data_IF_181153951844
#
_entry.id   IF_181153951844
#
_cell.length_a   1.000
_cell.length_b   1.000
_cell.length_c   1.000
_cell.angle_alpha   90.00
_cell.angle_beta   90.00
_cell.angle_gamma   90.00
#
_symmetry.space_group_name_H-M   'P 1'
#
loop_
_entity.id
_entity.type
_entity.pdbx_description
1 polymer ?
#
# COMPACT_ATOMS: atom_id res chain seq x y z
N UNK A 1 15.82 -7.20 -26.86
CA UNK A 1 14.07 -7.13 -26.91
C UNK A 1 13.82 -6.28 -25.03
N UNK A 2 13.78 -5.25 -24.56
CA UNK A 2 13.06 -4.82 -23.35
C UNK A 2 12.59 -5.76 -22.89
N UNK A 3 12.58 -6.45 -22.03
CA UNK A 3 11.43 -7.29 -20.89
C UNK A 3 11.30 -6.63 -20.35
N UNK A 4 9.84 -5.45 -20.11
CA UNK A 4 9.47 -5.32 -19.02
C UNK A 4 8.89 -6.49 -17.78
N UNK A 5 9.11 -5.68 -16.18
CA UNK A 5 8.47 -6.55 -15.64
C UNK A 5 7.07 -7.11 -16.00
N UNK A 6 6.74 -8.33 -15.72
CA UNK A 6 5.25 -9.25 -16.08
C UNK A 6 4.33 -8.57 -15.72
N UNK A 7 3.13 -8.79 -15.57
CA UNK A 7 1.58 -7.50 -15.18
C UNK A 7 1.89 -8.47 -13.74
N UNK A 8 1.41 -8.20 -12.98
CA UNK A 8 0.81 -8.35 -11.47
C UNK A 8 -0.26 -9.75 -12.04
N UNK A 9 -0.25 -10.74 -11.16
CA UNK A 9 -1.58 -11.47 -11.15
C UNK A 9 -2.92 -10.63 -10.81
N UNK A 10 -4.07 -11.03 -12.03
CA UNK A 10 -5.16 -10.27 -11.87
C UNK A 10 -6.09 -11.10 -11.23
N UNK A 11 -6.03 -12.03 -9.83
CA UNK A 11 -6.47 -12.56 -8.98
C UNK A 11 -6.48 -12.67 -7.46
N UNK A 12 -5.05 -11.72 -7.54
CA UNK A 12 -4.61 -12.33 -5.94
C UNK A 12 -4.55 -10.76 -5.05
N UNK A 13 -5.09 -9.73 -5.77
CA UNK A 13 -5.61 -8.25 -4.91
C UNK A 13 -6.50 -8.16 -4.83
N UNK A 14 -7.00 -7.81 -3.47
CA UNK A 14 -8.22 -7.84 -2.79
C UNK A 14 -8.84 -6.88 -3.38
N UNK A 15 -10.10 -6.69 -4.13
CA UNK A 15 -10.73 -5.54 -4.16
C UNK A 15 -11.97 -5.03 -3.40
N UNK A 16 -12.18 -5.70 -2.54
CA UNK A 16 -12.77 -4.41 -1.66
C UNK A 16 -12.75 -5.59 -0.33
N UNK A 17 -12.79 -5.00 1.22
CA UNK A 17 -12.75 -5.36 1.96
C UNK A 17 -13.51 -4.79 3.23
N UNK A 18 -14.20 -5.25 4.34
CA UNK A 18 -15.21 -4.77 5.33
C UNK A 18 -14.06 -4.04 6.31
N UNK A 19 -14.58 -2.68 6.67
CA UNK A 19 -14.02 -2.16 7.62
C UNK A 19 -14.84 -1.23 8.51
N UNK A 20 -14.55 -2.19 9.72
CA UNK A 20 -15.29 -2.07 11.05
C UNK A 20 -17.02 -2.32 10.12
N UNK A 21 -17.93 -1.95 11.69
CA UNK A 21 -19.65 -2.65 11.07
C UNK A 21 -19.97 -1.20 9.83
N UNK A 22 -19.40 -0.66 9.35
CA UNK A 22 -19.47 0.27 8.14
C UNK A 22 -19.66 -0.11 6.72
N UNK A 23 -19.24 -1.39 6.90
CA UNK A 23 -19.61 -1.63 5.15
C UNK A 23 -18.35 -2.17 4.41
N UNK A 24 -18.57 -2.60 3.07
CA UNK A 24 -17.22 -3.17 2.41
C UNK A 24 -16.64 -1.42 1.95
N UNK A 25 -15.43 -1.40 1.54
CA UNK A 25 -14.80 -0.46 1.35
C UNK A 25 -14.15 -1.04 -0.19
N UNK A 26 -14.44 0.06 -1.26
CA UNK A 26 -13.84 -0.32 -2.67
C UNK A 26 -12.14 -0.08 -2.64
N UNK A 27 -11.21 -1.15 -2.57
CA UNK A 27 -9.86 -1.18 -2.37
C UNK A 27 -9.20 -0.91 -3.53
N UNK A 28 -9.89 -1.11 -5.19
CA UNK A 28 -9.39 -1.09 -6.42
C UNK A 28 -9.68 0.46 -6.61
N UNK A 29 -10.30 1.42 -6.38
CA UNK A 29 -10.92 2.48 -6.52
C UNK A 29 -10.04 3.45 -5.65
N UNK A 30 -9.70 3.22 -4.28
CA UNK A 30 -8.37 4.08 -3.39
C UNK A 30 -7.19 3.57 -4.02
N UNK A 31 -7.10 2.69 -4.63
CA UNK A 31 -5.86 2.24 -4.92
C UNK A 31 -5.25 3.05 -6.37
N UNK A 32 -6.00 2.92 -7.09
CA UNK A 32 -6.05 3.96 -8.63
C UNK A 32 -5.93 5.13 -8.10
N UNK A 33 -6.81 5.66 -7.18
CA UNK A 33 -6.54 7.22 -6.63
C UNK A 33 -5.24 7.34 -6.29
N UNK A 34 -4.59 6.82 -5.57
CA UNK A 34 -3.12 6.81 -4.83
C UNK A 34 -2.24 6.46 -5.72
N UNK A 35 -2.22 5.48 -6.40
CA UNK A 35 -1.19 5.53 -8.37
C UNK A 35 -1.35 6.45 -8.60
N UNK A 36 -2.32 7.61 -9.27
CA UNK A 36 -2.60 8.89 -9.61
C UNK A 36 -1.79 9.54 -9.27
N UNK A 37 -2.09 10.23 -8.06
CA UNK A 37 -1.52 11.05 -7.06
C UNK A 37 0.23 10.86 -6.88
N UNK A 38 0.50 9.39 -6.72
CA UNK A 38 2.10 8.96 -6.45
C UNK A 38 2.78 9.37 -7.93
N UNK A 39 2.38 9.14 -9.11
CA UNK A 39 3.22 9.38 -9.85
C UNK A 39 2.86 10.75 -10.67
N UNK A 40 1.77 11.45 -10.25
CA UNK A 40 2.00 13.09 -10.14
C UNK A 40 3.42 13.52 -9.60
N UNK A 41 3.56 13.16 -8.37
CA UNK A 41 4.49 13.03 -7.72
C UNK A 41 6.02 12.80 -7.74
N UNK A 42 5.80 11.31 -8.62
CA UNK A 42 6.84 11.40 -9.15
C UNK A 42 7.20 11.00 -10.54
N UNK A 43 7.74 11.52 -11.37
CA UNK A 43 6.97 11.47 -12.53
C UNK A 43 7.68 10.89 -13.24
N UNK A 44 9.10 10.05 -12.55
CA UNK A 44 10.45 9.36 -12.93
C UNK A 44 9.75 7.79 -13.02
N UNK A 45 8.83 7.68 -12.53
CA UNK A 45 8.00 6.44 -12.23
C UNK A 45 7.81 4.97 -13.45
N UNK A 46 7.55 5.44 -14.49
CA UNK A 46 7.00 5.07 -15.81
C UNK A 46 8.93 4.96 -16.66
N UNK A 47 9.53 5.63 -16.54
CA UNK A 47 11.24 5.36 -16.92
C UNK A 47 11.46 3.95 -15.78
N UNK A 48 11.36 3.88 -14.46
CA UNK A 48 12.35 3.24 -13.89
C UNK A 48 11.37 1.85 -13.88
N UNK A 49 10.12 2.11 -13.67
CA UNK A 49 9.42 0.68 -13.73
C UNK A 49 8.70 -0.08 -14.81
N UNK A 50 9.04 1.00 -16.14
CA UNK A 50 8.20 0.13 -16.99
C UNK A 50 6.70 0.63 -17.84
N UNK A 51 6.19 -0.14 -18.19
CA UNK A 51 4.14 0.07 -18.61
C UNK A 51 4.12 -0.55 -17.72
N UNK A 52 4.16 -1.27 -17.09
CA UNK A 52 3.78 -2.36 -16.06
C UNK A 52 3.48 -1.59 -14.69
N UNK A 53 4.38 -0.89 -14.45
CA UNK A 53 4.51 -0.11 -13.08
C UNK A 53 3.67 0.51 -12.70
N UNK A 54 2.54 0.83 -13.32
CA UNK A 54 1.12 1.18 -13.27
C UNK A 54 0.16 0.43 -12.18
N UNK A 55 0.64 -1.09 -12.84
CA UNK A 55 -0.70 -2.04 -12.43
C UNK A 55 0.13 -2.76 -11.03
N UNK A 56 1.33 -3.18 -10.65
CA UNK A 56 1.95 -3.22 -9.72
C UNK A 56 1.83 -2.09 -8.44
N UNK A 57 2.12 -0.85 -9.03
CA UNK A 57 1.42 0.03 -7.69
C UNK A 57 0.10 -0.04 -7.38
N UNK A 58 -1.06 -0.36 -8.31
CA UNK A 58 -2.20 -0.57 -7.95
C UNK A 58 -2.58 -1.86 -6.80
N UNK A 59 -1.81 -2.80 -8.05
CA UNK A 59 -1.86 -4.40 -6.71
C UNK A 59 -1.67 -3.82 -5.13
N UNK A 60 0.03 -3.57 -5.26
CA UNK A 60 0.64 -3.12 -3.97
C UNK A 60 -0.08 -2.46 -3.11
N UNK A 61 -0.79 -1.50 -3.38
CA UNK A 61 -1.82 -0.81 -2.78
C UNK A 61 -3.10 -1.10 -2.35
N UNK A 62 -3.87 -2.05 -2.94
CA UNK A 62 -4.80 -3.16 -2.58
C UNK A 62 -4.34 -4.11 -1.52
N UNK A 63 -3.08 -4.43 -1.47
CA UNK A 63 -2.82 -4.87 -0.34
C UNK A 63 -2.51 -4.49 0.87
N UNK A 64 -2.13 -2.72 0.72
CA UNK A 64 -2.31 -2.42 2.32
C UNK A 64 -3.31 -1.79 2.78
N UNK A 65 -4.08 -1.30 1.52
CA UNK A 65 -5.49 -1.09 2.36
C UNK A 65 -6.12 -1.85 2.94
N UNK A 66 -5.88 -3.36 2.28
CA UNK A 66 -6.36 -4.43 2.81
C UNK A 66 -6.22 -5.25 4.28
N UNK A 67 -5.02 -4.91 4.48
CA UNK A 67 -4.06 -5.04 5.32
C UNK A 67 -4.27 -3.95 6.62
N UNK A 68 -4.68 -2.76 6.73
CA UNK A 68 -4.91 -1.62 7.40
C UNK A 68 -6.16 -2.12 7.63
N UNK A 69 -7.10 -2.15 6.86
CA UNK A 69 -9.11 -2.59 6.75
C UNK A 69 -8.59 -3.72 7.99
N UNK A 70 -8.07 -4.47 8.37
CA UNK A 70 -8.24 -5.83 8.89
C UNK A 70 -7.29 -5.30 10.57
N UNK A 71 -6.45 -4.79 9.85
CA UNK A 71 -4.99 -4.12 11.57
C UNK A 71 -6.51 -3.05 11.93
N UNK A 72 -7.27 -2.34 11.37
CA UNK A 72 -8.52 -1.38 12.30
C UNK A 72 -9.73 -2.56 12.64
N UNK A 73 -10.16 -3.24 12.38
CA UNK A 73 -10.74 -4.73 12.53
C UNK A 73 -10.22 -6.01 13.63
N UNK A 74 -8.74 -5.39 14.07
CA UNK A 74 -8.36 -6.26 15.11
C UNK A 74 -7.29 -7.77 14.65
N UNK A 75 -7.26 -7.64 13.19
CA UNK A 75 -7.43 -9.26 12.88
C UNK A 75 -5.75 -9.53 12.31
N UNK A 76 -4.89 -8.26 11.99
CA UNK A 76 -3.84 -8.01 11.83
C UNK A 76 -2.63 -6.88 12.33
N UNK A 77 -1.62 -6.73 12.42
CA UNK A 77 -0.44 -6.21 12.67
C UNK A 77 -0.18 -5.36 11.06
N UNK A 78 -0.24 -4.02 10.54
CA UNK A 78 0.22 -3.72 9.42
C UNK A 78 1.45 -2.96 9.82
N UNK A 79 2.20 -3.17 10.75
CA UNK A 79 3.83 -2.91 10.92
C UNK A 79 4.36 -3.88 10.26
N UNK A 80 3.79 -5.36 10.28
CA UNK A 80 4.66 -6.53 10.18
C UNK A 80 4.16 -6.97 8.75
N UNK A 81 3.27 -6.43 8.04
CA UNK A 81 3.12 -6.58 6.87
C UNK A 81 3.75 -5.81 5.93
N UNK A 82 3.90 -4.33 6.51
CA UNK A 82 4.67 -3.12 5.59
C UNK A 82 6.27 -3.80 5.69
N UNK A 83 6.82 -4.10 7.30
CA UNK A 83 8.21 -4.51 7.03
C UNK A 83 8.45 -5.33 6.04
N UNK A 84 7.67 -6.79 6.04
CA UNK A 84 7.83 -7.42 4.69
C UNK A 84 8.23 -6.67 3.78
N UNK A 85 7.19 -5.83 2.94
CA UNK A 85 6.96 -4.84 1.98
C UNK A 85 8.12 -4.13 1.93
N UNK A 86 8.45 -3.72 2.46
CA UNK A 86 9.45 -2.42 2.47
C UNK A 86 11.00 -3.10 2.04
N UNK A 87 10.98 -4.62 3.08
CA UNK A 87 12.11 -5.64 2.53
C UNK A 87 12.67 -6.43 1.34
N UNK A 88 11.16 -6.36 0.82
CA UNK A 88 10.96 -6.79 -0.76
C UNK A 88 11.38 -5.66 -1.36
N UNK A 89 10.54 -4.88 -1.07
CA UNK A 89 11.20 -3.50 -2.16
C UNK A 89 12.20 -3.16 -2.39
N UNK A 90 13.25 -2.95 -0.91
CA UNK A 90 14.39 -2.30 -1.08
C UNK A 90 15.24 -3.74 -1.91
N UNK A 91 15.17 -4.71 -1.60
CA UNK A 91 16.03 -5.92 -1.89
C UNK A 91 15.53 -5.94 -3.68
N UNK A 92 14.77 -4.93 -4.25
CA UNK A 92 14.78 -4.88 -5.70
C UNK A 92 14.96 -3.87 -6.06
N UNK A 93 15.66 -2.82 -5.35
CA UNK A 93 16.03 -1.24 -5.59
C UNK A 93 15.15 -0.88 -5.41
N UNK A 94 14.02 -0.58 -4.92
CA UNK A 94 13.14 0.37 -4.91
C UNK A 94 13.16 1.32 -3.69
N UNK A 95 13.60 2.53 -3.90
CA UNK A 95 13.60 3.42 -2.41
C UNK A 95 12.44 3.62 -1.56
N UNK A 96 12.94 2.92 -0.04
CA UNK A 96 11.44 2.52 0.95
C UNK A 96 11.24 4.23 0.98
N UNK A 97 12.14 5.39 1.23
CA UNK A 97 11.36 6.70 1.61
C UNK A 97 9.66 7.20 0.48
N UNK A 98 10.06 6.27 -0.39
CA UNK A 98 8.49 6.72 -1.48
C UNK A 98 7.33 5.58 -1.59
N UNK A 99 8.06 4.37 -0.32
CA UNK A 99 6.94 3.75 0.04
C UNK A 99 5.93 4.23 1.12
N UNK A 100 7.01 4.95 1.99
CA UNK A 100 6.46 5.32 3.10
C UNK A 100 5.73 6.91 2.90
N UNK A 101 6.35 7.81 1.67
CA UNK A 101 5.03 8.72 0.96
C UNK A 101 4.37 7.81 0.43
N UNK A 102 3.76 6.89 -0.44
CA UNK A 102 2.89 6.38 -0.97
C UNK A 102 1.92 5.64 0.44
N UNK A 103 2.43 5.28 1.35
CA UNK A 103 1.19 5.28 2.72
C UNK A 103 0.76 6.82 3.32
N UNK A 104 1.36 7.53 2.92
CA UNK A 104 1.07 8.66 3.46
C UNK A 104 -0.19 9.35 2.47
N UNK A 105 -0.06 9.41 1.25
CA UNK A 105 -0.73 9.78 0.14
C UNK A 105 -2.46 8.59 0.20
N UNK A 106 -1.85 7.67 0.69
CA UNK A 106 -3.26 6.29 1.01
C UNK A 106 -3.63 6.95 2.24
N UNK A 107 -3.22 7.62 3.41
CA UNK A 107 -4.03 7.92 4.36
C UNK A 107 -4.97 8.94 4.01
N UNK A 108 -4.07 10.30 2.84
CA UNK A 108 -4.89 11.33 2.60
C UNK A 108 -6.12 10.92 2.14
N UNK A 109 -5.82 10.04 0.72
CA UNK A 109 -7.11 9.76 -0.03
C UNK A 109 -7.97 8.97 0.94
N UNK A 110 -7.92 8.13 1.60
CA UNK A 110 -8.51 7.57 2.49
C UNK A 110 -9.73 8.24 3.68
N UNK A 111 -8.86 9.56 4.12
CA UNK A 111 -9.57 10.49 4.91
C UNK A 111 -10.67 11.38 4.19
N UNK A 112 -10.69 11.07 2.64
CA UNK A 112 -10.92 11.92 2.11
C UNK A 112 -12.29 10.93 1.52
N UNK A 113 -12.08 10.36 1.40
CA UNK A 113 -13.00 9.24 0.58
C UNK A 113 -13.91 8.35 1.41
N UNK A 114 -13.15 8.49 2.62
CA UNK A 114 -14.03 7.01 3.10
C UNK A 114 -14.89 7.46 4.71
N UNK A 115 -15.61 7.79 5.06
CA UNK A 115 -16.65 8.73 6.06
C UNK A 115 -16.77 7.88 7.32
N UNK A 116 -16.25 8.36 8.35
CA UNK A 116 -17.07 8.17 9.05
C UNK A 116 -15.70 7.63 10.64
N UNK A 117 -15.91 6.82 11.64
CA UNK A 117 -14.74 6.85 12.37
C UNK A 117 -13.57 5.79 11.88
N UNK A 118 -14.31 4.69 11.41
CA UNK A 118 -13.62 3.88 11.12
C UNK A 118 -12.72 3.80 9.36
N UNK A 119 -13.38 4.85 8.98
CA UNK A 119 -12.05 5.59 7.58
C UNK A 119 -11.21 6.76 8.62
N UNK A 120 -11.53 7.05 9.22
CA UNK A 120 -10.60 8.11 9.88
C UNK A 120 -9.30 7.13 10.89
N UNK A 121 -9.86 6.38 11.32
CA UNK A 121 -9.01 4.72 12.11
C UNK A 121 -7.60 4.40 10.93
N UNK A 122 -8.63 3.86 9.66
CA UNK A 122 -7.78 3.89 8.54
C UNK A 122 -6.74 4.60 8.43
N UNK A 123 -7.19 5.91 8.22
CA UNK A 123 -6.51 6.60 7.79
C UNK A 123 -5.14 6.87 8.87
N UNK A 124 -5.56 6.65 10.04
CA UNK A 124 -4.17 6.84 11.07
C UNK A 124 -3.43 5.75 11.02
N UNK A 125 -4.14 4.24 10.52
CA UNK A 125 -3.20 3.23 10.68
C UNK A 125 -2.23 3.35 9.61
N UNK A 126 -2.54 3.90 8.22
CA UNK A 126 -1.37 4.31 7.53
C UNK A 126 -0.84 5.41 8.00
N UNK A 127 -0.88 6.12 7.98
CA UNK A 127 0.21 7.50 8.83
C UNK A 127 1.29 6.74 9.60
N UNK A 128 0.58 5.76 10.73
CA UNK A 128 1.70 5.25 11.64
C UNK A 128 2.25 4.05 10.81
N UNK A 129 2.11 3.64 10.04
CA UNK A 129 2.81 2.67 8.75
C UNK A 129 3.81 3.40 8.08
N UNK A 130 3.34 4.67 7.53
CA UNK A 130 4.22 5.70 7.08
C UNK A 130 5.22 6.21 7.83
N UNK A 131 4.89 6.78 9.14
CA UNK A 131 5.67 6.79 10.14
C UNK A 131 7.46 5.73 10.36
N UNK A 132 6.46 4.47 10.60
CA UNK A 132 7.20 3.27 10.76
C UNK A 132 8.43 2.78 9.53
N UNK A 133 7.86 3.15 8.01
CA UNK A 133 8.70 3.41 7.34
C UNK A 133 10.30 3.82 7.28
N UNK A 134 9.60 5.10 7.87
CA UNK A 134 10.67 6.11 8.19
C UNK A 134 11.57 5.72 8.71
N UNK A 135 11.33 5.21 10.24
CA UNK A 135 11.79 5.27 11.18
C UNK A 135 13.03 3.89 10.87
N UNK A 136 13.25 3.12 9.68
CA UNK A 136 14.19 2.11 9.11
C UNK A 136 13.93 1.20 10.66
N UNK A 137 13.48 0.59 11.36
CA UNK A 137 13.42 0.16 12.49
C UNK A 137 12.81 -1.64 11.97
N UNK A 138 13.07 -1.67 10.68
CA UNK A 138 12.86 -2.89 9.79
C UNK A 138 12.94 -4.08 10.92
N UNK A 139 12.58 -4.77 11.45
CA UNK A 139 12.63 -6.12 11.95
C UNK A 139 12.67 -7.10 10.75
N UNK A 140 13.90 -7.79 11.25
CA UNK A 140 14.34 -9.05 10.09
C UNK A 140 12.77 -9.73 9.70
N UNK A 141 11.65 -10.23 8.94
CA UNK A 141 11.40 -11.31 8.79
C UNK A 141 11.88 -12.48 8.88
N UNK A 142 12.01 -13.29 9.28
CA UNK A 142 12.08 -14.90 9.55
C UNK A 142 11.17 -15.27 9.79
N UNK A 143 10.62 -15.95 8.58
CA UNK A 143 9.44 -16.92 8.45
C UNK A 143 9.73 -17.81 9.34
N UNK A 144 8.72 -18.43 10.57
CA UNK A 144 8.80 -19.38 11.12
C UNK A 144 8.70 -20.85 10.03
N UNK A 145 9.97 -21.40 9.77
CA UNK A 145 9.51 -22.80 8.95
C UNK A 145 8.35 -23.69 9.22
#
# INVERSE_FOLDING_TARGET
MSGGRPLPPEDDAPRAASLGDAGPINLLALAEKICHRYRDEFPDEKERYGVNGYAWCVHDNQHLLNWGAQSVNGFFDVKQEVSWLANVLEARGFPVDRLARNLDIGAEVVGREVTGPAGAQLADTLTEAASFVRSGEFVDYVPDD
#
